data_IF_790919695239
#
_entry.id   IF_790919695239
#
_cell.length_a   1.000
_cell.length_b   1.000
_cell.length_c   1.000
_cell.angle_alpha   90.00
_cell.angle_beta   90.00
_cell.angle_gamma   90.00
#
_symmetry.space_group_name_H-M   'P 1'
#
loop_
_entity.id
_entity.type
_entity.pdbx_description
1 polymer ?
#
# COMPACT_ATOMS: atom_id res chain seq x y z
N UNK A 1 -17.70 21.25 10.60
CA UNK A 1 -16.46 21.57 10.53
C UNK A 1 -15.40 20.20 10.39
N UNK A 2 -15.52 19.21 11.00
CA UNK A 2 -14.87 17.90 10.78
C UNK A 2 -15.53 17.48 9.29
N UNK A 3 -17.05 17.45 9.19
CA UNK A 3 -17.49 16.90 7.70
C UNK A 3 -17.12 17.79 6.38
N UNK A 4 -17.04 18.93 6.70
CA UNK A 4 -16.64 20.10 5.64
C UNK A 4 -14.90 19.82 5.22
N UNK A 5 -14.29 19.24 6.53
CA UNK A 5 -12.78 19.21 6.35
C UNK A 5 -11.89 18.00 5.54
N UNK A 6 -12.63 17.18 5.85
CA UNK A 6 -12.27 15.47 5.71
C UNK A 6 -13.12 14.79 4.29
N UNK A 7 -14.37 15.35 3.45
CA UNK A 7 -15.33 14.89 2.93
C UNK A 7 -15.77 13.41 4.02
N UNK A 8 -16.10 13.66 5.14
CA UNK A 8 -16.50 12.48 5.94
C UNK A 8 -18.30 12.02 5.47
N UNK A 9 -18.50 11.05 5.36
CA UNK A 9 -19.38 10.53 5.50
C UNK A 9 -19.53 10.51 6.67
N UNK A 10 -20.35 10.92 7.37
CA UNK A 10 -20.69 10.14 9.29
C UNK A 10 -22.08 9.51 9.17
N UNK A 11 -22.12 8.33 8.58
CA UNK A 11 -23.20 7.25 9.06
C UNK A 11 -22.76 7.15 10.80
N UNK A 12 -23.75 7.91 11.18
CA UNK A 12 -24.27 7.05 12.76
C UNK A 12 -25.14 6.32 12.63
N UNK A 13 -24.33 4.45 12.59
CA UNK A 13 -24.27 3.34 13.34
C UNK A 13 -24.68 3.63 14.71
N UNK A 14 -25.90 3.98 14.69
CA UNK A 14 -26.65 3.66 15.98
C UNK A 14 -26.04 2.82 17.21
N UNK A 15 -25.12 2.67 17.92
CA UNK A 15 -24.21 1.40 18.50
C UNK A 15 -25.81 1.47 19.95
N UNK A 16 -27.00 1.73 19.60
CA UNK A 16 -28.06 1.46 20.42
C UNK A 16 -28.91 0.29 20.41
N UNK A 17 -28.77 -0.58 19.56
CA UNK A 17 -29.20 -2.07 19.56
C UNK A 17 -27.95 -2.50 20.42
N UNK A 18 -28.67 -2.87 21.53
CA UNK A 18 -27.15 -4.16 22.11
C UNK A 18 -26.87 -5.39 21.82
N UNK A 19 -27.37 -5.74 20.29
CA UNK A 19 -26.93 -6.92 19.71
C UNK A 19 -26.11 -6.54 18.26
N UNK A 20 -25.46 -5.55 18.05
CA UNK A 20 -24.02 -5.36 16.86
C UNK A 20 -23.49 -6.02 17.48
N UNK A 21 -22.68 -6.91 17.12
CA UNK A 21 -21.48 -7.65 17.14
C UNK A 21 -20.16 -7.18 15.90
N UNK A 22 -19.03 -7.64 16.57
CA UNK A 22 -17.73 -7.11 15.54
C UNK A 22 -18.02 -7.64 14.62
N UNK A 23 -18.44 -8.94 14.50
CA UNK A 23 -18.96 -9.42 13.13
C UNK A 23 -19.97 -8.75 12.37
N UNK A 24 -20.95 -8.03 12.71
CA UNK A 24 -21.73 -7.12 12.07
C UNK A 24 -20.63 -6.08 11.72
N UNK A 25 -19.99 -5.08 12.51
CA UNK A 25 -19.20 -4.49 12.03
C UNK A 25 -18.18 -4.94 11.02
N UNK A 26 -17.57 -5.30 11.16
CA UNK A 26 -16.51 -6.10 9.96
C UNK A 26 -17.26 -6.41 8.67
N UNK A 27 -18.53 -7.21 9.09
CA UNK A 27 -19.09 -7.40 7.42
C UNK A 27 -19.77 -5.75 6.62
N UNK A 28 -20.32 -5.13 7.74
CA UNK A 28 -20.43 -3.53 7.12
C UNK A 28 -19.03 -2.74 6.71
N UNK A 29 -18.13 -2.52 7.61
CA UNK A 29 -16.84 -2.03 7.03
C UNK A 29 -16.39 -2.72 5.43
N UNK A 30 -16.22 -4.33 5.54
CA UNK A 30 -16.06 -4.58 4.30
C UNK A 30 -16.53 -4.38 3.19
N UNK A 31 -18.44 -4.13 3.19
CA UNK A 31 -18.82 -3.68 2.34
C UNK A 31 -18.41 -2.15 1.85
N UNK A 32 -18.48 -0.91 2.73
CA UNK A 32 -18.09 0.08 2.69
C UNK A 32 -16.09 0.23 1.90
N UNK A 33 -15.39 -0.65 1.90
CA UNK A 33 -14.36 -0.62 1.73
C UNK A 33 -14.05 -1.44 -0.07
N UNK A 34 -15.32 -1.78 -0.47
CA UNK A 34 -15.15 -2.65 -1.87
C UNK A 34 -14.42 -3.95 -1.21
N UNK A 35 -14.56 -4.40 -0.13
CA UNK A 35 -14.03 -5.75 -0.46
C UNK A 35 -12.76 -6.03 -0.32
N UNK A 36 -11.90 -5.05 -0.33
CA UNK A 36 -10.71 -4.91 -0.03
C UNK A 36 -10.08 -5.51 1.02
N UNK A 37 -10.67 -5.33 2.45
CA UNK A 37 -10.05 -6.00 3.70
C UNK A 37 -11.05 -6.55 4.77
N UNK A 38 -10.86 -7.32 5.43
CA UNK A 38 -11.83 -8.13 6.36
C UNK A 38 -11.17 -8.10 7.97
N UNK A 39 -11.98 -8.18 8.47
CA UNK A 39 -12.14 -8.42 9.74
C UNK A 39 -11.20 -7.02 10.81
N UNK A 40 -11.29 -5.98 10.49
CA UNK A 40 -10.28 -5.15 10.93
C UNK A 40 -10.41 -4.79 12.28
N UNK A 41 -12.04 -4.80 12.29
CA UNK A 41 -11.71 -4.77 14.46
C UNK A 41 -11.69 -6.38 14.86
N UNK A 42 -11.08 -6.41 16.04
CA UNK A 42 -11.52 -7.58 16.99
C UNK A 42 -11.89 -7.48 18.12
N UNK A 43 -12.48 -8.42 18.93
CA UNK A 43 -13.39 -8.81 19.88
C UNK A 43 -12.87 -8.14 21.45
N UNK A 44 -11.98 -7.51 21.10
CA UNK A 44 -11.23 -7.51 22.75
C UNK A 44 -11.18 -5.97 23.05
N UNK A 45 -12.33 -4.99 22.70
CA UNK A 45 -12.31 -3.53 22.63
C UNK A 45 -13.69 -3.42 23.37
N UNK A 46 -14.16 -2.01 24.10
CA UNK A 46 -15.49 -1.84 24.50
C UNK A 46 -14.83 -0.42 24.30
N UNK A 47 -15.75 -0.50 22.37
CA UNK A 47 -15.66 0.22 21.28
C UNK A 47 -16.57 1.54 21.71
N UNK A 48 -16.54 2.41 21.90
CA UNK A 48 -17.22 3.70 22.25
C UNK A 48 -17.60 4.98 20.91
N UNK A 49 -16.32 4.82 20.10
CA UNK A 49 -16.53 5.30 18.73
C UNK A 49 -15.21 4.53 18.20
N UNK A 50 -15.31 4.06 16.72
CA UNK A 50 -14.55 3.84 15.78
C UNK A 50 -14.32 4.79 14.47
N UNK A 51 -12.95 5.34 14.27
CA UNK A 51 -13.29 6.69 13.39
C UNK A 51 -12.03 5.89 11.93
N UNK A 52 -12.99 5.36 11.21
CA UNK A 52 -12.32 4.73 10.05
C UNK A 52 -11.68 5.58 8.74
N UNK A 53 -10.32 5.81 8.15
CA UNK A 53 -10.14 5.90 6.87
C UNK A 53 -9.47 5.00 5.88
N UNK A 54 -10.12 5.30 4.51
CA UNK A 54 -9.93 4.25 3.81
C UNK A 54 -9.59 4.31 2.51
N UNK A 55 -8.18 4.52 2.60
CA UNK A 55 -7.44 5.04 1.19
C UNK A 55 -7.06 4.31 -0.01
N UNK A 56 -7.96 3.77 -0.62
CA UNK A 56 -7.36 2.55 -1.64
C UNK A 56 -6.82 3.63 -2.93
N UNK A 57 -6.20 3.04 -3.15
CA UNK A 57 -4.81 3.50 -4.22
C UNK A 57 -4.77 2.69 -5.17
N UNK A 58 -5.92 2.73 -6.40
CA UNK A 58 -5.82 1.95 -7.86
C UNK A 58 -5.48 2.87 -8.86
N UNK A 59 -3.80 3.00 -8.82
CA UNK A 59 -3.56 3.75 -9.55
C UNK A 59 -2.57 2.74 -11.48
N UNK A 60 -3.47 2.82 -12.61
CA UNK A 60 -2.53 2.51 -13.29
C UNK A 60 -1.64 2.62 -13.83
N UNK A 61 -0.35 2.03 -14.13
CA UNK A 61 0.93 2.52 -14.76
C UNK A 61 0.30 3.59 -15.96
N UNK A 62 1.17 4.14 -16.52
CA UNK A 62 1.17 4.96 -17.50
C UNK A 62 1.26 4.31 -19.12
N UNK A 63 2.25 2.79 -18.84
CA UNK A 63 2.66 2.18 -19.46
C UNK A 63 2.46 0.87 -18.97
N UNK A 64 2.03 -0.11 -19.15
CA UNK A 64 1.52 -1.28 -18.41
C UNK A 64 2.28 -2.30 -18.70
N UNK A 65 2.90 -3.13 -17.84
CA UNK A 65 3.73 -4.42 -18.17
C UNK A 65 2.76 -5.38 -18.52
N UNK A 66 3.88 -5.91 -19.72
CA UNK A 66 3.23 -6.87 -20.24
C UNK A 66 3.01 -8.03 -19.66
N UNK A 67 1.81 -9.25 -19.68
CA UNK A 67 1.47 -9.82 -18.81
C UNK A 67 2.26 -11.27 -19.19
N UNK A 68 2.38 -10.94 -20.36
CA UNK A 68 3.04 -12.21 -21.18
C UNK A 68 4.87 -12.69 -20.91
N UNK A 69 5.27 -11.58 -19.90
CA UNK A 69 6.61 -11.05 -19.53
C UNK A 69 6.66 -11.20 -18.13
N UNK A 70 5.42 -11.74 -17.67
CA UNK A 70 5.73 -12.21 -16.19
C UNK A 70 5.87 -13.60 -15.89
N UNK A 71 6.50 -13.96 -15.31
CA UNK A 71 7.71 -15.19 -15.03
C UNK A 71 8.28 -15.17 -13.28
N UNK A 72 7.85 -17.18 -13.63
CA UNK A 72 8.31 -17.28 -12.33
C UNK A 72 9.89 -16.53 -11.64
N UNK A 73 10.29 -15.99 -10.73
CA UNK A 73 11.74 -15.88 -10.86
C UNK A 73 12.04 -15.59 -9.00
N UNK A 74 13.19 -15.62 -8.30
CA UNK A 74 13.52 -15.85 -6.97
C UNK A 74 13.69 -14.18 -6.32
N UNK A 75 12.88 -13.79 -5.30
CA UNK A 75 12.81 -13.10 -4.36
C UNK A 75 13.56 -13.41 -2.82
N UNK A 76 14.53 -12.40 -2.66
CA UNK A 76 14.96 -12.75 -1.42
C UNK A 76 14.69 -11.24 -0.41
N UNK A 77 13.87 -12.17 1.08
CA UNK A 77 13.99 -11.50 2.04
C UNK A 77 15.00 -11.15 2.74
N UNK A 78 14.42 -10.24 4.13
CA UNK A 78 15.68 -9.92 5.16
C UNK A 78 16.51 -10.47 5.45
N UNK A 79 15.78 -11.71 5.43
CA UNK A 79 16.73 -13.07 6.29
C UNK A 79 17.51 -13.62 5.04
N UNK A 80 17.53 -13.36 3.98
CA UNK A 80 17.86 -13.86 2.63
C UNK A 80 17.70 -15.09 2.55
N UNK A 81 16.53 -15.96 2.91
CA UNK A 81 15.57 -16.85 2.55
C UNK A 81 15.04 -16.42 1.12
N UNK A 82 15.24 -17.67 0.19
CA UNK A 82 14.62 -17.54 -0.98
C UNK A 82 13.06 -17.72 -1.33
N UNK A 83 12.55 -16.74 -1.94
CA UNK A 83 11.15 -16.83 -2.02
C UNK A 83 10.73 -17.10 -4.03
N UNK A 84 10.05 -17.92 -4.04
CA UNK A 84 9.78 -17.81 -5.88
C UNK A 84 8.42 -17.22 -5.89
N UNK A 85 8.62 -16.31 -6.81
CA UNK A 85 7.28 -15.16 -6.86
C UNK A 85 6.78 -14.83 -8.62
N UNK A 86 5.92 -14.39 -8.96
CA UNK A 86 5.78 -14.13 -10.46
C UNK A 86 6.20 -12.78 -10.46
N UNK A 87 7.13 -12.63 -10.81
CA UNK A 87 7.91 -11.21 -11.01
C UNK A 87 7.87 -10.36 -12.32
N UNK A 88 7.64 -9.54 -12.73
CA UNK A 88 6.93 -8.71 -13.80
C UNK A 88 8.43 -8.16 -14.57
N UNK A 89 8.36 -8.44 -15.77
CA UNK A 89 9.76 -7.28 -16.98
C UNK A 89 8.95 -6.58 -17.56
N UNK A 90 10.05 -5.21 -18.09
CA UNK A 90 9.60 -4.57 -18.97
C UNK A 90 10.67 -3.72 -19.12
N UNK A 91 10.98 -3.41 -20.39
CA UNK A 91 12.49 -2.48 -20.70
C UNK A 91 11.98 -1.37 -21.81
N UNK A 92 12.20 -0.18 -21.26
CA UNK A 92 11.62 1.15 -21.59
C UNK A 92 12.81 2.51 -20.54
N UNK A 93 12.59 3.27 -20.80
CA UNK A 93 13.46 4.87 -20.31
C UNK A 93 12.46 4.88 -19.37
N UNK A 94 13.28 5.27 -18.18
CA UNK A 94 12.68 5.70 -17.20
C UNK A 94 13.77 6.67 -16.11
N UNK A 95 13.02 7.70 -15.64
CA UNK A 95 13.83 8.35 -14.56
C UNK A 95 14.12 7.57 -13.80
N UNK A 96 15.87 7.61 -13.14
CA UNK A 96 17.00 6.98 -12.25
C UNK A 96 17.07 8.10 -11.37
N UNK A 97 17.37 7.83 -10.30
CA UNK A 97 18.36 8.57 -9.54
C UNK A 97 19.22 7.81 -8.34
N UNK A 98 20.25 8.31 -8.36
CA UNK A 98 21.47 7.29 -7.60
C UNK A 98 22.23 8.03 -6.68
N UNK A 99 21.74 7.60 -5.20
CA UNK A 99 22.16 8.12 -4.32
C UNK A 99 23.91 7.44 -4.11
N UNK A 100 24.77 7.47 -4.47
CA UNK A 100 26.03 6.77 -4.16
C UNK A 100 26.72 6.83 -3.15
N UNK A 101 26.85 7.93 -2.11
CA UNK A 101 26.61 8.13 -0.45
C UNK A 101 26.24 7.15 0.09
N UNK A 102 24.31 7.60 -0.17
CA UNK A 102 23.68 6.41 0.70
C UNK A 102 23.39 5.22 0.09
N UNK A 103 24.24 4.33 -0.82
CA UNK A 103 23.68 3.35 -1.40
C UNK A 103 22.63 2.80 -2.13
N UNK A 104 22.17 3.88 -2.72
CA UNK A 104 20.65 3.46 -3.00
C UNK A 104 20.03 3.93 -4.43
N UNK A 105 19.54 3.35 -5.27
CA UNK A 105 18.75 3.38 -6.58
C UNK A 105 16.97 3.97 -6.36
N UNK A 106 16.93 5.16 -7.11
CA UNK A 106 15.85 5.44 -6.80
C UNK A 106 14.88 4.69 -8.72
N UNK A 107 14.18 4.40 -8.46
CA UNK A 107 13.44 4.36 -10.18
C UNK A 107 11.79 4.95 -10.09
N UNK A 108 11.50 5.79 -10.86
CA UNK A 108 10.50 7.16 -11.20
C UNK A 108 9.70 5.86 -12.57
N UNK A 109 8.22 5.12 -11.71
CA UNK A 109 7.16 4.87 -12.94
C UNK A 109 6.24 5.76 -12.98
N UNK A 110 6.08 6.05 -14.35
CA UNK A 110 4.43 7.31 -14.51
C UNK A 110 3.41 6.22 -14.57
N UNK A 111 2.64 7.19 -13.19
CA UNK A 111 1.03 6.84 -14.05
C UNK A 111 0.31 7.43 -14.24
N UNK A 112 -0.75 6.78 -14.81
CA UNK A 112 -2.11 7.47 -15.58
C UNK A 112 -2.24 9.26 -15.54
N UNK A 113 -2.27 8.97 -14.41
CA UNK A 113 -2.48 10.70 -13.66
C UNK A 113 -1.36 11.27 -14.02
N UNK A 114 -0.95 12.28 -14.74
CA UNK A 114 -0.25 13.54 -14.87
C UNK A 114 0.54 13.88 -13.63
N UNK A 115 1.95 13.95 -13.90
CA UNK A 115 2.79 14.44 -12.62
C UNK A 115 2.96 13.31 -11.32
N UNK A 116 2.21 12.18 -11.38
CA UNK A 116 2.13 11.27 -10.43
C UNK A 116 3.01 9.76 -11.13
N UNK A 117 4.05 9.41 -9.85
CA UNK A 117 4.88 8.55 -10.12
C UNK A 117 4.76 7.57 -9.09
N UNK A 118 4.50 5.91 -9.38
CA UNK A 118 5.23 5.25 -8.59
C UNK A 118 6.26 5.40 -8.44
N UNK A 119 7.31 5.21 -7.03
CA UNK A 119 8.48 5.38 -6.81
C UNK A 119 9.18 4.34 -6.14
N UNK A 120 10.35 3.63 -6.67
CA UNK A 120 10.77 2.82 -6.57
C UNK A 120 12.00 2.58 -5.59
N UNK A 121 12.35 2.45 -4.40
CA UNK A 121 13.69 2.59 -3.75
C UNK A 121 14.08 1.56 -3.58
N UNK A 122 15.38 0.67 -4.22
CA UNK A 122 16.24 -0.35 -4.27
C UNK A 122 17.54 0.15 -3.41
N UNK A 123 17.91 -0.67 -2.39
CA UNK A 123 19.54 -0.68 -2.18
C UNK A 123 20.12 -1.01 -3.27
N UNK A 124 21.36 -0.83 -2.51
CA UNK A 124 22.59 -1.52 -3.81
C UNK A 124 22.75 -2.67 -3.14
N UNK A 125 23.13 -3.69 -4.27
CA UNK A 125 23.59 -5.37 -3.64
C UNK A 125 24.82 -4.68 -2.43
N UNK A 126 24.24 -5.97 -1.78
CA UNK A 126 25.03 -5.65 0.10
C UNK A 126 24.77 -4.29 0.88
N UNK A 127 23.26 -4.01 0.70
CA UNK A 127 23.08 -2.95 1.67
C UNK A 127 21.66 -3.15 1.94
N UNK A 128 21.45 -3.58 3.14
CA UNK A 128 20.05 -3.68 3.90
C UNK A 128 19.02 -2.50 3.78
N UNK A 129 17.65 -2.54 3.72
CA UNK A 129 16.92 -1.42 3.81
C UNK A 129 17.01 -0.69 5.13
N UNK A 130 17.38 -1.19 6.05
CA UNK A 130 17.36 -0.45 7.37
C UNK A 130 18.65 0.65 7.29
N UNK A 131 19.30 0.38 6.51
CA UNK A 131 20.94 1.29 5.77
C UNK A 131 20.21 2.58 4.79
N UNK A 132 19.19 2.09 4.19
CA UNK A 132 18.68 2.64 3.46
C UNK A 132 18.20 3.77 4.18
N UNK A 133 17.10 3.42 5.16
CA UNK A 133 15.98 4.18 6.04
C UNK A 133 16.96 5.03 7.03
N UNK A 134 17.93 4.61 7.54
CA UNK A 134 18.35 5.98 8.14
C UNK A 134 19.04 6.98 7.36
N UNK A 135 19.07 7.18 6.41
CA UNK A 135 19.65 8.37 5.29
C UNK A 135 18.42 8.65 5.11
N UNK A 136 16.85 8.37 4.60
CA UNK A 136 15.78 9.00 3.80
C UNK A 136 15.68 9.99 4.72
N UNK A 137 15.80 11.01 4.02
CA UNK A 137 15.05 12.89 5.23
C UNK A 137 13.48 13.01 3.69
N UNK A 138 12.51 12.83 3.88
CA UNK A 138 11.73 13.48 3.54
C UNK A 138 11.20 14.58 3.84
#
# INVERSE_FOLDING_TARGET
MSEDLFYLDTEQILLKNHNFTFQTTNEYVYDIIYQLMRNILNDSFNIELVYINTLFFQNNWRKQFDIKRTKNDFFFDDNNQMHEVLMMSQHDRYRIYVDQPNNFMVLFISLLQEYTYGVIILPNLGFELKDMLMNFRV
#
